data_IF_175349832208
#
_entry.id   IF_175349832208
#
_cell.length_a   1.000
_cell.length_b   1.000
_cell.length_c   1.000
_cell.angle_alpha   90.00
_cell.angle_beta   90.00
_cell.angle_gamma   90.00
#
_symmetry.space_group_name_H-M   'P 1'
#
loop_
_entity.id
_entity.type
_entity.pdbx_description
1 polymer ?
#
# COMPACT_ATOMS: atom_id res chain seq x y z
N UNK A 1 -19.87 -0.21 -12.42
CA UNK A 1 -18.27 0.15 -12.59
C UNK A 1 -18.21 0.52 -11.27
N UNK A 2 -16.99 -0.35 -10.52
CA UNK A 2 -16.38 0.54 -9.40
C UNK A 2 -15.45 1.50 -9.70
N UNK A 3 -15.47 3.05 -8.57
CA UNK A 3 -14.88 4.11 -8.62
C UNK A 3 -14.14 3.85 -7.57
N UNK A 4 -12.67 4.32 -8.38
CA UNK A 4 -11.59 4.52 -6.50
C UNK A 4 -10.69 5.62 -7.06
N UNK A 5 -10.24 6.53 -6.34
CA UNK A 5 -9.34 7.30 -6.19
C UNK A 5 -7.70 6.66 -5.46
N UNK A 6 -6.96 7.06 -6.27
CA UNK A 6 -5.35 6.75 -5.91
C UNK A 6 -4.94 7.59 -5.71
N UNK A 7 -4.44 7.69 -4.32
CA UNK A 7 -3.23 8.30 -3.70
C UNK A 7 -2.05 8.08 -3.06
N UNK A 8 -0.88 8.50 -2.76
CA UNK A 8 0.40 8.45 -2.48
C UNK A 8 0.68 9.26 -0.97
N UNK A 9 1.53 8.54 -0.17
CA UNK A 9 1.95 9.25 0.79
C UNK A 9 3.44 8.81 0.82
N UNK A 10 4.06 9.57 0.41
CA UNK A 10 6.18 9.62 -0.11
C UNK A 10 6.41 8.55 -1.08
N UNK A 11 5.37 8.13 -2.09
CA UNK A 11 5.28 7.17 -3.22
C UNK A 11 4.79 5.48 -2.70
N UNK A 12 4.59 5.68 -1.60
CA UNK A 12 3.76 4.44 -0.85
C UNK A 12 2.30 4.90 -1.46
N UNK A 13 1.75 3.98 -2.68
CA UNK A 13 0.73 4.25 -3.65
C UNK A 13 -0.71 3.61 -3.20
N UNK A 14 -1.57 3.71 -2.95
CA UNK A 14 -2.57 2.92 -2.10
C UNK A 14 -4.23 3.53 -3.50
N UNK A 15 -4.88 2.28 -3.43
CA UNK A 15 -6.25 2.46 -4.03
C UNK A 15 -7.49 2.65 -3.01
N UNK A 16 -7.89 4.01 -2.87
CA UNK A 16 -9.21 4.24 -2.16
C UNK A 16 -10.41 3.94 -2.90
N UNK A 17 -11.38 3.16 -2.40
CA UNK A 17 -12.47 3.01 -2.43
C UNK A 17 -13.64 3.76 -1.56
N UNK A 18 -14.24 4.57 -1.84
CA UNK A 18 -15.59 4.90 -0.76
C UNK A 18 -16.83 4.02 -0.82
N UNK A 19 -17.12 3.69 0.98
CA UNK A 19 -18.41 2.74 1.20
C UNK A 19 -18.69 3.59 2.53
N UNK A 20 -18.06 4.46 3.05
CA UNK A 20 -18.87 5.01 4.16
C UNK A 20 -20.60 5.27 4.18
N UNK A 21 -21.39 4.98 3.44
CA UNK A 21 -22.92 4.82 2.98
C UNK A 21 -22.99 3.13 3.24
N UNK A 22 -22.10 2.36 3.26
CA UNK A 22 -22.66 1.19 3.12
C UNK A 22 -23.18 0.37 1.54
N UNK A 23 -22.85 1.20 0.35
CA UNK A 23 -23.10 1.18 -0.60
C UNK A 23 -22.44 0.03 -1.53
N UNK A 24 -21.23 -0.38 -0.85
CA UNK A 24 -20.76 -1.08 -1.46
C UNK A 24 -20.82 -2.96 -1.14
N UNK A 25 -20.72 -3.77 -2.47
CA UNK A 25 -21.50 -5.01 -2.54
C UNK A 25 -20.11 -5.86 -1.80
N UNK A 26 -20.63 -6.64 -1.11
CA UNK A 26 -20.14 -7.91 -0.23
C UNK A 26 -18.59 -7.87 -0.70
N UNK A 27 -18.68 -8.46 -2.00
CA UNK A 27 -17.67 -8.47 -2.65
C UNK A 27 -16.39 -7.70 -2.64
N UNK A 28 -16.69 -6.52 -2.44
CA UNK A 28 -15.79 -5.31 -2.74
C UNK A 28 -15.50 -5.14 -1.48
N UNK A 29 -16.53 -4.79 -0.56
CA UNK A 29 -16.28 -4.55 0.83
C UNK A 29 -15.56 -5.47 1.88
N UNK A 30 -15.55 -6.63 1.37
CA UNK A 30 -14.53 -7.85 2.24
C UNK A 30 -13.95 -8.80 0.82
N UNK A 31 -12.90 -8.22 0.05
CA UNK A 31 -12.30 -8.29 -1.04
C UNK A 31 -11.48 -9.84 -0.94
N UNK A 32 -11.76 -10.71 -2.03
CA UNK A 32 -11.19 -11.71 -2.08
C UNK A 32 -9.21 -11.82 -2.62
N UNK A 33 -8.08 -12.42 -1.64
CA UNK A 33 -6.93 -11.92 -1.97
C UNK A 33 -6.49 -12.25 -3.27
N UNK A 34 -7.19 -12.90 -4.39
CA UNK A 34 -7.11 -12.72 -5.89
C UNK A 34 -7.07 -11.65 -6.56
N UNK A 35 -8.36 -10.93 -6.03
CA UNK A 35 -9.32 -9.66 -6.46
C UNK A 35 -8.17 -8.57 -6.04
N UNK A 36 -7.73 -8.61 -4.68
CA UNK A 36 -6.80 -7.18 -4.78
C UNK A 36 -5.59 -7.28 -5.14
N UNK A 37 -4.75 -8.39 -5.35
CA UNK A 37 -3.96 -8.93 -6.35
C UNK A 37 -4.04 -8.19 -7.11
N UNK A 38 -4.32 -9.01 -8.28
CA UNK A 38 -5.28 -8.58 -10.05
C UNK A 38 -5.36 -6.80 -9.92
N UNK A 39 -6.05 -6.56 -8.97
CA UNK A 39 -6.25 -4.73 -9.17
C UNK A 39 -4.79 -4.12 -8.72
N UNK A 40 -4.13 -4.73 -7.87
CA UNK A 40 -3.25 -4.06 -7.68
C UNK A 40 -1.67 -4.36 -8.47
N UNK A 41 -1.58 -5.02 -8.93
CA UNK A 41 -0.21 -5.68 -10.20
C UNK A 41 -0.21 -4.46 -10.67
N UNK A 42 1.00 -3.87 -11.08
CA UNK A 42 0.90 -2.63 -11.65
C UNK A 42 1.25 -2.82 -12.96
N UNK A 43 0.96 -4.07 -14.09
CA UNK A 43 1.52 -4.23 -15.24
C UNK A 43 -0.21 -4.52 -15.98
N UNK A 44 -0.80 -5.17 -15.10
CA UNK A 44 -2.39 -5.73 -15.33
C UNK A 44 -3.41 -5.48 -14.60
N UNK A 45 -3.05 -4.63 -13.67
CA UNK A 45 -4.02 -4.20 -12.92
C UNK A 45 -4.03 -2.32 -12.97
N UNK A 46 -4.38 -1.86 -12.16
CA UNK A 46 -4.51 -0.50 -11.70
C UNK A 46 -2.44 -0.13 -11.22
N UNK A 47 -2.54 -1.27 -10.32
CA UNK A 47 -1.25 -1.01 -9.88
C UNK A 47 -1.33 -0.24 -8.17
N UNK A 48 -0.35 -0.62 -7.36
CA UNK A 48 -0.81 -0.21 -5.97
C UNK A 48 -0.27 -0.82 -4.99
N UNK A 49 0.75 -0.47 -3.89
CA UNK A 49 0.94 -1.37 -2.27
C UNK A 49 -0.28 -1.53 -1.72
N UNK A 50 -1.13 -0.95 -2.24
CA UNK A 50 -2.49 -1.82 -1.61
C UNK A 50 -3.96 -0.92 -1.93
N UNK A 51 -4.83 -1.27 -1.49
CA UNK A 51 -6.27 -1.20 -1.79
C UNK A 51 -6.89 -0.81 0.07
N UNK A 52 -7.25 0.46 0.24
CA UNK A 52 -8.05 1.04 1.24
C UNK A 52 -9.80 0.75 1.25
N UNK A 53 -10.02 0.47 1.63
CA UNK A 53 -11.86 0.88 1.82
C UNK A 53 -12.24 1.22 3.24
N UNK A 54 -12.59 2.58 2.64
CA UNK A 54 -13.67 3.77 3.44
C UNK A 54 -14.66 2.75 3.79
N UNK A 55 -15.27 2.48 5.12
CA UNK A 55 -16.35 1.36 5.41
C UNK A 55 -17.00 2.49 6.72
N UNK A 56 -18.36 1.77 7.03
CA UNK A 56 -19.24 2.48 7.82
C UNK A 56 -18.74 2.62 9.18
N UNK A 57 -18.58 2.90 9.72
CA UNK A 57 -17.98 2.83 11.35
C UNK A 57 -18.53 1.18 12.14
N UNK A 58 -17.97 0.62 12.68
CA UNK A 58 -18.69 -0.29 13.84
C UNK A 58 -19.14 0.06 15.24
N UNK A 59 -18.18 1.45 15.32
CA UNK A 59 -18.39 1.22 16.73
C UNK A 59 -18.99 2.84 16.51
N UNK A 60 -17.85 4.00 17.54
CA UNK A 60 -18.40 5.03 17.92
C UNK A 60 -17.58 6.39 17.15
N UNK A 61 -16.56 5.29 16.53
CA UNK A 61 -15.69 6.12 15.52
C UNK A 61 -16.39 6.86 14.01
N UNK A 62 -15.81 7.74 13.44
CA UNK A 62 -16.60 8.84 11.89
C UNK A 62 -16.87 7.60 11.01
N UNK A 63 -15.58 6.94 11.31
CA UNK A 63 -15.54 5.48 9.87
C UNK A 63 -14.79 4.68 10.34
N UNK A 64 -14.74 3.34 9.37
CA UNK A 64 -13.66 2.68 9.53
C UNK A 64 -12.84 2.17 8.17
N UNK A 65 -11.64 2.03 8.49
CA UNK A 65 -10.36 1.81 7.60
C UNK A 65 -10.32 -0.06 7.53
N UNK A 66 -10.43 -0.40 6.00
CA UNK A 66 -9.93 -1.56 6.05
C UNK A 66 -8.41 -1.70 5.07
N UNK A 67 -7.51 -1.65 5.03
CA UNK A 67 -6.33 -1.87 4.35
C UNK A 67 -6.06 -3.33 3.78
N UNK A 68 -5.62 -3.79 2.76
CA UNK A 68 -4.93 -4.73 2.28
C UNK A 68 -3.88 -4.34 0.95
N UNK A 69 -2.76 -5.33 1.63
CA UNK A 69 -1.96 -5.24 1.06
C UNK A 69 -2.08 -5.75 -0.40
N UNK A 70 -0.74 -5.49 -1.06
CA UNK A 70 -0.52 -5.87 -2.70
C UNK A 70 -0.91 -7.08 -3.03
N UNK A 71 -0.52 -8.09 -1.76
CA UNK A 71 -0.76 -9.44 -1.79
C UNK A 71 -1.54 -10.03 -1.06
N UNK A 72 -2.69 -8.92 -1.02
CA UNK A 72 -4.27 -9.59 -0.70
C UNK A 72 -4.13 -10.25 0.99
N UNK A 73 -3.28 -10.32 1.37
CA UNK A 73 -3.84 -10.04 2.91
C UNK A 73 -4.06 -8.53 3.64
N UNK A 74 -4.76 -8.75 4.68
CA UNK A 74 -5.55 -7.58 5.97
C UNK A 74 -3.99 -6.88 6.61
N UNK A 75 -3.92 -6.11 6.35
CA UNK A 75 -2.56 -5.02 7.22
C UNK A 75 -3.50 -4.75 8.55
N UNK A 76 -3.03 -4.74 9.67
CA UNK A 76 -3.63 -3.83 11.32
C UNK A 76 -3.52 -2.22 10.79
N UNK A 77 -2.89 -1.66 10.67
CA UNK A 77 -2.60 -0.23 10.42
C UNK A 77 -1.53 0.25 9.47
N UNK A 78 -1.63 1.11 8.28
CA UNK A 78 -0.56 2.09 7.56
C UNK A 78 -0.41 3.57 7.93
N UNK A 79 0.79 3.58 8.51
CA UNK A 79 0.76 4.98 9.04
C UNK A 79 0.49 6.20 7.36
N UNK A 80 1.58 5.92 6.32
CA UNK A 80 0.91 6.25 4.98
C UNK A 80 -0.19 6.18 4.46
N UNK A 81 -0.85 4.95 4.48
CA UNK A 81 -2.74 4.45 4.32
C UNK A 81 -3.47 5.80 4.94
N UNK A 82 -3.08 5.74 6.59
CA UNK A 82 -4.00 6.61 7.25
C UNK A 82 -4.24 7.96 6.92
N UNK A 83 -3.32 8.77 6.83
CA UNK A 83 -2.38 9.65 5.80
C UNK A 83 -3.45 9.78 4.54
N UNK A 84 -3.18 9.10 3.84
CA UNK A 84 -3.98 9.13 2.28
C UNK A 84 -5.40 9.11 2.43
N UNK A 85 -6.01 8.62 3.43
CA UNK A 85 -7.25 8.53 3.67
C UNK A 85 -7.46 9.59 3.86
N UNK A 86 -7.16 9.99 5.34
CA UNK A 86 -7.50 11.29 5.64
C UNK A 86 -7.47 12.67 4.59
N UNK A 87 -6.94 12.58 3.77
CA UNK A 87 -6.48 13.60 2.99
C UNK A 87 -7.69 13.62 1.72
N UNK A 88 -7.81 12.32 1.77
CA UNK A 88 -9.36 11.45 0.64
C UNK A 88 -10.26 11.89 1.39
N UNK A 89 -11.01 12.21 2.41
CA UNK A 89 -11.61 12.68 3.47
C UNK A 89 -11.66 14.05 2.96
N UNK A 90 -10.60 14.38 3.49
CA UNK A 90 -11.02 16.50 3.40
C UNK A 90 -10.88 16.49 1.83
N UNK A 91 -10.45 16.05 0.74
CA UNK A 91 -10.62 16.19 -0.46
C UNK A 91 -12.22 15.91 -1.08
N UNK A 92 -12.74 14.96 -0.15
CA UNK A 92 -14.05 14.61 -1.05
C UNK A 92 -15.07 15.75 -0.12
N UNK A 93 -14.92 15.78 1.39
CA UNK A 93 -16.17 16.44 2.39
C UNK A 93 -16.25 18.04 1.94
N UNK A 94 -14.38 18.38 1.85
CA UNK A 94 -14.12 19.40 1.53
C UNK A 94 -13.32 20.24 3.54
N UNK A 95 -13.56 19.42 3.87
CA UNK A 95 -13.04 19.65 5.62
C UNK A 95 -11.59 20.99 5.06
N UNK A 96 -11.27 21.74 6.24
CA UNK A 96 -10.08 22.58 6.30
C UNK A 96 -9.31 22.33 7.69
N UNK A 97 -8.17 22.78 7.94
CA UNK A 97 -7.37 22.98 8.72
C UNK A 97 -8.00 22.68 10.29
N UNK A 98 -7.35 21.72 11.06
CA UNK A 98 -8.10 21.51 12.58
C UNK A 98 -8.70 20.45 12.57
N UNK A 99 -9.66 20.09 11.27
CA UNK A 99 -10.00 18.61 11.38
C UNK A 99 -9.68 17.42 11.61
N UNK A 100 -10.03 16.65 12.95
CA UNK A 100 -9.37 15.09 13.41
C UNK A 100 -10.52 14.33 13.00
N UNK A 101 -9.90 13.42 12.44
CA UNK A 101 -11.05 12.11 12.14
C UNK A 101 -10.64 11.13 13.60
N UNK A 102 -12.12 10.33 13.93
CA UNK A 102 -11.67 9.25 14.66
C UNK A 102 -11.73 7.94 13.68
N UNK A 103 -10.92 7.24 13.14
CA UNK A 103 -10.93 6.10 12.12
C UNK A 103 -10.50 4.96 12.89
N UNK A 104 -11.66 4.09 12.63
CA UNK A 104 -11.55 2.61 13.09
C UNK A 104 -10.81 1.67 12.08
N UNK A 105 -9.64 1.38 12.78
CA UNK A 105 -8.80 0.06 12.28
C UNK A 105 -8.50 -0.85 12.90
N UNK A 106 -7.89 -2.21 12.55
CA UNK A 106 -7.55 -2.72 13.46
C UNK A 106 -7.01 -3.16 14.64
N UNK A 107 -5.83 -1.74 14.36
CA UNK A 107 -5.19 -1.33 15.56
C UNK A 107 -5.75 -0.88 16.68
N UNK A 108 -6.73 -0.25 16.13
CA UNK A 108 -7.75 0.36 17.06
C UNK A 108 -8.53 1.87 16.62
N UNK A 109 -8.60 2.96 16.75
CA UNK A 109 -8.97 4.09 16.81
C UNK A 109 -7.98 5.08 16.51
N UNK A 110 -7.48 5.46 15.16
CA UNK A 110 -6.45 6.55 14.82
C UNK A 110 -7.15 7.77 14.60
N UNK A 111 -6.28 8.84 15.06
CA UNK A 111 -7.02 10.10 14.97
C UNK A 111 -6.11 10.82 13.93
N UNK A 112 -6.31 10.98 13.08
CA UNK A 112 -5.38 12.36 11.88
C UNK A 112 -6.10 13.30 12.11
N UNK A 113 -4.93 14.06 12.12
CA UNK A 113 -5.32 15.88 12.20
C UNK A 113 -4.67 16.52 11.44
N UNK A 114 -5.90 17.23 10.53
CA UNK A 114 -5.50 18.38 9.23
C UNK A 114 -4.82 19.32 9.40
N UNK A 115 -3.25 19.79 8.99
CA UNK A 115 -3.27 20.51 9.60
C UNK A 115 -2.84 21.74 8.92
N UNK A 116 -2.37 22.96 9.03
CA UNK A 116 -2.42 24.13 8.86
C UNK A 116 -2.19 23.94 6.76
N UNK A 117 -0.94 23.76 6.80
CA UNK A 117 -0.23 23.66 5.75
C UNK A 117 -0.63 22.57 4.63
N UNK A 118 -1.65 21.99 5.34
CA UNK A 118 -2.21 20.60 4.49
C UNK A 118 -1.46 19.33 4.91
N UNK A 119 -0.46 19.25 5.45
CA UNK A 119 0.20 17.91 5.62
C UNK A 119 -0.92 16.90 7.09
N UNK A 120 -1.21 15.90 7.14
CA UNK A 120 -1.28 15.03 8.02
C UNK A 120 -0.64 14.68 9.11
N UNK A 121 -1.10 15.40 10.45
CA UNK A 121 -0.61 14.69 11.81
C UNK A 121 -0.92 13.36 12.56
N UNK A 122 -0.84 12.14 12.73
CA UNK A 122 -1.12 11.50 13.36
C UNK A 122 -0.34 10.73 14.55
N UNK A 123 -1.18 10.22 15.34
CA UNK A 123 0.00 9.72 16.54
C UNK A 123 -0.06 8.54 15.94
N UNK A 124 1.15 7.74 16.32
CA UNK A 124 1.22 6.65 15.96
C UNK A 124 1.73 5.52 17.22
N UNK A 125 1.20 5.94 18.60
CA UNK A 125 1.07 5.54 20.14
C UNK A 125 2.58 5.80 20.14
N UNK A 126 2.71 5.13 21.57
CA UNK A 126 3.90 5.02 22.36
C UNK A 126 4.64 4.02 21.56
N UNK A 127 6.41 4.41 21.80
CA UNK A 127 7.45 3.29 21.30
C UNK A 127 7.53 2.00 22.41
N UNK A 128 8.10 1.21 21.90
CA UNK A 128 8.19 -0.41 23.04
C UNK A 128 9.59 -0.11 22.81
N UNK A 129 10.43 -0.23 24.30
CA UNK A 129 11.64 -0.40 24.23
C UNK A 129 11.97 -1.54 24.57
N UNK A 130 11.31 -2.89 25.32
CA UNK A 130 11.80 -3.51 26.12
C UNK A 130 11.99 -4.79 24.47
N UNK A 131 12.93 -5.74 25.11
CA UNK A 131 13.67 -6.85 23.77
C UNK A 131 12.71 -8.25 23.78
N UNK A 132 11.76 -7.81 25.06
CA UNK A 132 10.44 -8.71 24.34
C UNK A 132 9.13 -8.67 23.96
N UNK A 133 8.83 -7.38 23.62
CA UNK A 133 8.10 -6.09 22.88
C UNK A 133 8.53 -6.22 21.46
N UNK A 134 9.78 -6.35 21.14
CA UNK A 134 10.29 -6.01 20.30
C UNK A 134 11.32 -7.01 19.15
N UNK A 135 10.36 -8.08 19.77
CA UNK A 135 11.23 -9.50 19.84
C UNK A 135 12.80 -9.09 19.39
N UNK A 136 13.63 -8.97 19.75
CA UNK A 136 14.91 -8.68 19.84
C UNK A 136 16.04 -9.50 21.03
N UNK A 137 17.23 -10.11 21.09
CA UNK A 137 18.07 -10.76 21.96
C UNK A 137 19.06 -9.57 22.75
N UNK A 138 18.92 -8.06 21.50
CA UNK A 138 20.03 -7.09 22.41
C UNK A 138 19.88 -6.60 23.30
N UNK A 139 20.77 -6.52 24.62
CA UNK A 139 20.93 -5.81 25.69
C UNK A 139 20.29 -4.32 25.87
N UNK A 140 19.49 -4.20 27.23
CA UNK A 140 19.17 -3.06 27.38
C UNK A 140 20.07 -2.00 28.14
N UNK A 141 20.63 -0.91 27.56
CA UNK A 141 20.98 0.02 28.26
C UNK A 141 20.82 1.24 28.13
N UNK A 142 20.28 2.11 29.20
CA UNK A 142 20.04 3.41 29.22
C UNK A 142 17.93 3.28 28.74
N UNK A 143 17.61 2.32 28.85
CA UNK A 143 16.76 2.45 28.49
C UNK A 143 16.09 2.06 26.88
N UNK A 144 16.95 1.40 26.21
CA UNK A 144 17.35 1.33 24.74
C UNK A 144 17.80 0.12 24.68
N UNK A 145 17.29 -0.58 23.79
CA UNK A 145 18.14 -2.08 23.66
C UNK A 145 18.81 -2.05 22.30
N UNK A 146 19.86 -1.65 22.87
CA UNK A 146 21.44 -1.81 21.97
C UNK A 146 22.63 -2.55 22.07
N UNK A 147 23.39 -2.33 20.75
CA UNK A 147 24.72 -3.61 21.15
C UNK A 147 25.28 -2.89 19.33
N UNK A 148 26.65 -4.31 19.77
CA UNK A 148 27.35 -4.26 18.07
C UNK A 148 27.07 -5.68 17.30
N UNK A 149 26.85 -5.53 16.38
CA UNK A 149 26.97 -6.44 15.40
C UNK A 149 28.12 -6.73 14.80
N UNK A 150 28.42 -7.29 14.55
CA UNK A 150 29.44 -7.88 13.70
C UNK A 150 28.75 -9.20 12.05
N UNK A 151 28.97 -7.82 10.91
CA UNK A 151 28.48 -8.05 9.47
C UNK A 151 29.37 -7.73 8.69
N UNK A 152 29.99 -8.93 7.99
CA UNK A 152 31.09 -8.88 7.06
C UNK A 152 32.46 -8.26 7.27
N UNK A 153 32.80 -8.48 8.56
CA UNK A 153 34.06 -8.13 8.88
C UNK A 153 33.71 -6.53 9.60
N UNK A 154 32.54 -5.96 8.91
CA UNK A 154 32.14 -4.31 9.60
C UNK A 154 31.80 -4.71 10.98
N UNK A 155 31.83 -3.73 12.18
CA UNK A 155 31.29 -3.59 13.32
C UNK A 155 30.09 -2.56 13.20
N UNK A 156 29.17 -2.53 13.46
CA UNK A 156 27.66 -1.87 13.29
C UNK A 156 27.31 -1.40 14.69
N UNK A 157 26.97 -0.20 14.96
CA UNK A 157 26.34 0.15 15.98
C UNK A 157 25.21 0.08 15.88
N UNK A 158 24.19 -0.40 17.06
CA UNK A 158 22.84 -0.80 16.61
C UNK A 158 21.78 -0.68 17.50
N UNK A 159 20.52 -0.57 17.44
CA UNK A 159 19.64 0.58 18.09
C UNK A 159 18.16 -0.07 18.32
N UNK A 160 17.49 -0.93 18.64
CA UNK A 160 16.17 -1.33 18.38
C UNK A 160 15.15 -0.60 19.34
N UNK A 161 13.80 -0.65 18.33
CA UNK A 161 12.82 0.36 19.03
C UNK A 161 11.59 -0.78 18.39
N UNK A 162 10.69 -0.58 18.75
CA UNK A 162 9.14 -1.17 18.38
C UNK A 162 8.10 -0.06 18.32
N UNK A 163 7.10 0.02 16.83
CA UNK A 163 6.49 0.67 16.52
C UNK A 163 4.86 -0.13 16.62
N UNK A 164 4.76 -0.99 17.07
CA UNK A 164 3.84 -1.96 16.79
C UNK A 164 4.55 -3.10 15.40
N UNK A 165 5.75 -2.66 14.98
CA UNK A 165 6.42 -3.94 14.38
C UNK A 165 8.37 -3.33 14.96
N UNK A 166 9.00 -4.55 14.84
CA UNK A 166 10.20 -4.59 14.87
C UNK A 166 10.79 -3.40 14.36
N UNK A 167 11.82 -2.51 14.72
CA UNK A 167 12.50 -1.69 13.72
C UNK A 167 14.43 -1.91 14.54
N UNK A 168 15.74 -2.00 13.63
CA UNK A 168 16.44 -1.78 13.74
C UNK A 168 17.15 -0.31 13.56
N UNK A 169 17.74 0.09 13.84
CA UNK A 169 18.45 1.71 13.53
C UNK A 169 19.87 1.70 13.60
N UNK A 170 20.73 2.03 12.91
CA UNK A 170 21.91 1.47 12.51
C UNK A 170 22.63 2.86 12.25
N UNK A 171 23.38 3.85 13.20
CA UNK A 171 23.81 5.24 12.71
C UNK A 171 25.19 4.81 11.78
N UNK A 172 25.25 5.57 10.58
CA UNK A 172 26.40 5.85 10.20
C UNK A 172 27.20 6.94 9.40
N UNK A 173 28.20 6.95 9.03
CA UNK A 173 28.61 8.41 8.73
C UNK A 173 28.22 9.14 7.34
N UNK A 174 27.81 8.03 6.66
CA UNK A 174 27.73 8.09 5.02
C UNK A 174 26.83 6.76 4.38
N UNK A 175 25.57 7.64 4.08
CA UNK A 175 24.76 6.75 3.48
C UNK A 175 24.54 6.27 2.08
N UNK A 176 25.96 7.02 1.19
CA UNK A 176 26.30 6.78 -0.17
C UNK A 176 27.40 5.75 -0.30
N UNK A 177 27.76 5.40 1.22
CA UNK A 177 29.14 4.49 0.93
C UNK A 177 28.96 3.17 1.20
N UNK A 178 27.69 3.18 2.46
CA UNK A 178 27.56 1.89 3.17
C UNK A 178 27.25 0.27 2.21
N UNK A 179 27.35 -0.53 1.84
CA UNK A 179 26.60 -1.67 1.23
C UNK A 179 25.36 -2.13 1.34
N UNK A 180 24.49 -1.04 1.31
CA UNK A 180 23.12 -1.26 1.51
C UNK A 180 22.19 -2.25 1.72
N UNK A 181 22.28 -3.28 0.27
CA UNK A 181 21.71 -4.52 -0.10
C UNK A 181 22.24 -5.34 0.70
N UNK A 182 23.25 -5.27 0.54
CA UNK A 182 23.78 -6.67 1.71
C UNK A 182 23.96 -6.64 3.34
N UNK A 183 24.24 -5.61 3.77
CA UNK A 183 23.69 -5.12 5.10
C UNK A 183 21.70 -5.44 5.59
N UNK A 184 21.36 -5.00 4.66
CA UNK A 184 20.09 -4.80 4.72
C UNK A 184 19.81 -6.12 4.87
N UNK A 185 19.23 -7.12 4.13
CA UNK A 185 18.96 -8.38 3.64
C UNK A 185 20.03 -8.79 5.10
N UNK A 186 20.88 -8.59 5.78
CA UNK A 186 21.49 -9.64 6.33
C UNK A 186 20.88 -8.90 7.95
N UNK A 187 21.03 -7.80 8.38
CA UNK A 187 20.26 -7.36 9.44
C UNK A 187 18.50 -7.80 9.39
N UNK A 188 17.77 -8.01 8.58
CA UNK A 188 16.85 -8.26 8.45
C UNK A 188 16.40 -9.80 9.04
N UNK A 189 17.46 -10.52 8.79
CA UNK A 189 16.72 -12.25 9.38
C UNK A 189 18.56 -12.42 10.20
N UNK A 190 18.89 -11.78 10.85
CA UNK A 190 19.92 -11.48 11.72
C UNK A 190 19.71 -12.10 13.31
N UNK A 191 20.28 -13.10 13.59
CA UNK A 191 19.57 -14.03 14.88
C UNK A 191 19.25 -12.99 16.55
N UNK A 192 19.79 -12.02 16.25
CA UNK A 192 19.84 -10.80 17.04
C UNK A 192 18.39 -10.42 16.89
N UNK A 193 17.30 -10.68 16.14
CA UNK A 193 15.65 -10.78 15.52
C UNK A 193 15.28 -11.75 15.22
N UNK A 194 14.75 -12.50 16.12
CA UNK A 194 13.68 -13.79 15.78
C UNK A 194 12.72 -14.15 15.20
N UNK A 195 12.02 -12.61 15.41
CA UNK A 195 10.78 -12.15 14.05
C UNK A 195 11.37 -11.48 13.05
N UNK A 196 12.11 -11.37 13.07
CA UNK A 196 12.64 -10.61 11.71
C UNK A 196 13.03 -9.35 12.02
N UNK A 197 13.74 -7.95 11.46
CA UNK A 197 13.26 -6.37 11.96
C UNK A 197 13.32 -6.24 10.26
N UNK A 198 12.62 -4.75 10.48
CA UNK A 198 12.76 -3.69 9.42
C UNK A 198 14.20 -2.90 9.98
N UNK A 199 15.36 -2.61 9.02
CA UNK A 199 16.40 -1.90 9.03
C UNK A 199 16.42 -0.85 8.25
N UNK A 200 17.20 0.46 9.31
CA UNK A 200 17.02 1.70 9.06
C UNK A 200 18.57 2.54 9.34
N UNK A 201 19.16 2.57 8.25
CA UNK A 201 20.48 3.13 8.37
C UNK A 201 20.13 4.52 8.52
N UNK A 202 21.04 5.11 9.54
CA UNK A 202 20.74 6.90 9.82
C UNK A 202 21.60 7.86 9.75
N UNK A 203 21.73 8.80 9.08
CA UNK A 203 23.08 9.59 8.94
C UNK A 203 22.13 10.49 9.53
N UNK A 204 23.20 11.40 10.21
CA UNK A 204 22.71 12.51 10.89
C UNK A 204 23.30 14.05 10.67
N UNK A 205 22.29 14.66 10.22
CA UNK A 205 23.20 15.68 9.45
C UNK A 205 22.91 17.01 10.63
N UNK A 206 22.37 17.03 11.14
CA UNK A 206 22.01 18.04 12.78
C UNK A 206 21.39 17.24 13.66
N UNK A 207 21.03 18.15 14.82
CA UNK A 207 20.13 17.20 15.83
C UNK A 207 18.78 17.25 15.23
N UNK A 208 18.36 18.11 14.52
CA UNK A 208 16.59 18.17 13.38
C UNK A 208 16.83 18.18 12.66
N UNK A 209 17.49 17.00 11.67
CA UNK A 209 17.78 17.06 10.34
C UNK A 209 18.26 15.61 10.42
N UNK A 210 17.92 14.52 9.93
CA UNK A 210 18.16 12.92 9.89
C UNK A 210 17.94 12.45 8.39
N UNK A 211 18.58 11.53 7.99
CA UNK A 211 18.44 10.87 6.77
C UNK A 211 18.43 9.50 6.79
N UNK A 212 17.61 8.66 6.45
CA UNK A 212 17.00 7.37 6.59
C UNK A 212 17.50 6.53 5.06
N UNK A 213 18.17 5.40 4.84
CA UNK A 213 17.87 4.67 4.06
C UNK A 213 16.97 3.27 4.41
N UNK A 214 16.24 2.64 4.15
CA UNK A 214 14.79 1.57 4.95
C UNK A 214 15.10 0.64 4.55
N UNK A 215 15.24 -0.57 4.59
CA UNK A 215 15.23 -1.79 4.29
C UNK A 215 14.09 -2.43 4.96
N UNK A 216 13.13 -2.55 4.69
CA UNK A 216 11.96 -3.34 5.16
C UNK A 216 11.27 -4.99 5.15
N UNK A 217 11.07 -5.67 6.29
CA UNK A 217 10.92 -7.13 6.79
C UNK A 217 10.34 -7.39 5.16
N UNK A 218 10.73 -8.59 4.76
CA UNK A 218 9.88 -9.16 3.88
C UNK A 218 9.91 -8.02 2.07
N UNK A 219 9.95 -7.26 2.51
CA UNK A 219 10.01 -5.96 0.71
C UNK A 219 11.25 -5.56 0.13
N UNK A 220 12.05 -5.50 1.18
CA UNK A 220 13.67 -4.91 0.95
C UNK A 220 13.44 -3.39 1.09
N UNK A 221 14.52 -2.94 0.09
CA UNK A 221 14.58 -1.75 -0.42
C UNK A 221 12.98 -1.05 -0.35
N UNK A 222 12.68 0.17 0.70
CA UNK A 222 11.72 0.94 0.44
C UNK A 222 11.55 2.76 0.14
N UNK A 223 10.82 2.99 -0.65
CA UNK A 223 10.84 4.73 -0.17
C UNK A 223 10.37 5.42 0.54
N UNK A 224 9.59 4.54 1.66
CA UNK A 224 8.85 5.03 2.99
C UNK A 224 8.80 4.68 4.07
N UNK A 225 8.86 4.46 4.94
CA UNK A 225 8.66 3.45 5.87
C UNK A 225 7.72 4.34 7.26
N UNK A 226 6.61 4.72 7.98
CA UNK A 226 6.19 5.61 8.87
C UNK A 226 6.80 5.51 9.86
N UNK A 227 6.63 4.02 10.25
CA UNK A 227 7.03 3.44 11.82
C UNK A 227 8.26 3.01 11.91
N UNK A 228 9.08 3.37 10.78
CA UNK A 228 10.23 3.41 10.71
C UNK A 228 10.79 4.87 11.08
N UNK A 229 10.59 5.57 10.32
CA UNK A 229 10.76 7.33 11.00
C UNK A 229 10.70 7.92 11.97
N UNK A 230 10.05 7.38 12.58
CA UNK A 230 9.15 7.05 14.12
C UNK A 230 10.19 6.11 14.92
N UNK A 231 10.66 4.67 14.66
CA UNK A 231 11.78 4.40 15.28
C UNK A 231 12.96 5.34 15.44
N UNK A 232 13.61 5.69 14.41
CA UNK A 232 14.64 6.43 13.54
C UNK A 232 15.18 7.80 14.79
N UNK A 233 13.60 8.30 14.70
CA UNK A 233 13.70 9.81 16.02
C UNK A 233 14.03 8.78 17.22
N UNK A 234 13.38 8.42 17.79
CA UNK A 234 13.21 7.51 19.03
C UNK A 234 14.62 7.14 19.48
N UNK A 235 15.14 6.40 18.38
CA UNK A 235 16.86 5.48 18.60
C UNK A 235 17.48 6.77 18.79
N UNK A 236 17.50 7.76 17.92
CA UNK A 236 18.36 8.75 17.44
C UNK A 236 18.57 10.11 18.95
N UNK A 237 17.56 10.16 19.66
CA UNK A 237 16.99 10.79 20.58
C UNK A 237 17.32 9.97 22.01
N UNK A 238 17.18 8.95 22.20
CA UNK A 238 18.13 8.24 22.85
C UNK A 238 19.23 7.39 22.67
N UNK A 239 19.71 7.74 21.86
CA UNK A 239 21.46 8.01 21.28
C UNK A 239 22.04 9.34 21.87
N UNK A 240 21.00 10.36 22.30
CA UNK A 240 21.59 11.63 22.31
C UNK A 240 22.20 12.11 21.00
N UNK A 241 21.83 11.72 19.70
CA UNK A 241 22.33 12.28 18.32
C UNK A 241 21.18 13.46 17.54
N UNK A 242 20.15 13.06 18.29
CA UNK A 242 18.83 14.25 17.60
C UNK A 242 18.18 14.61 18.99
N UNK A 243 17.50 16.10 18.92
CA UNK A 243 16.38 16.87 20.01
C UNK A 243 14.88 15.94 19.87
N UNK A 244 14.18 15.87 20.21
CA UNK A 244 12.73 15.42 20.35
C UNK A 244 12.33 15.33 19.22
N UNK A 245 12.00 16.61 18.46
CA UNK A 245 11.43 16.60 17.53
C UNK A 245 12.78 16.82 16.08
N UNK A 246 12.25 16.19 14.82
CA UNK A 246 13.11 16.31 14.03
C UNK A 246 12.56 16.13 12.43
N UNK A 247 12.48 16.72 11.42
CA UNK A 247 12.85 16.13 9.88
C UNK A 247 13.51 14.86 9.78
N UNK A 248 13.22 14.19 9.53
CA UNK A 248 13.52 12.58 8.80
C UNK A 248 13.53 12.27 7.15
N UNK A 249 14.10 12.28 6.56
CA UNK A 249 14.47 12.27 4.81
C UNK A 249 14.70 11.02 4.91
N UNK A 250 13.46 10.60 4.18
CA UNK A 250 13.04 8.86 3.38
C UNK A 250 13.85 9.37 1.94
N UNK A 251 13.58 7.97 1.08
CA UNK A 251 13.86 8.18 -0.14
C UNK A 251 12.43 8.51 -1.01
N UNK A 252 11.57 8.62 -0.07
CA UNK A 252 10.34 9.11 -0.82
C UNK A 252 9.92 10.63 -0.27
N UNK A 253 11.17 11.51 0.49
CA UNK A 253 10.43 12.52 0.86
C UNK A 253 10.60 12.89 2.45
N UNK A 254 10.27 13.47 2.89
CA UNK A 254 10.58 14.70 4.59
C UNK A 254 9.38 13.67 5.54
N UNK A 255 9.31 13.38 6.38
CA UNK A 255 8.29 13.27 7.38
C UNK A 255 9.01 13.77 8.82
N UNK A 256 8.07 15.03 9.17
CA UNK A 256 8.43 15.42 10.65
C UNK A 256 7.82 14.82 11.97
N UNK A 257 9.16 14.19 12.50
CA UNK A 257 8.40 13.42 13.83
C UNK A 257 8.87 13.66 15.05
N UNK A 258 7.77 13.79 16.02
CA UNK A 258 8.29 14.47 17.44
C UNK A 258 7.74 13.50 18.38
N UNK A 259 8.52 13.45 19.53
CA UNK A 259 8.47 12.48 20.70
C UNK A 259 8.75 13.55 22.07
N UNK A 260 7.91 14.51 22.15
CA UNK A 260 8.46 15.80 23.37
C UNK A 260 7.97 14.75 24.74
N UNK A 261 7.18 14.00 24.82
CA UNK A 261 7.16 13.29 26.17
C UNK A 261 7.86 11.63 26.07
N UNK A 262 8.63 11.60 26.42
CA UNK A 262 9.22 10.38 26.78
C UNK A 262 8.25 8.87 27.65
N UNK A 263 7.15 9.45 27.72
CA UNK A 263 5.85 8.49 28.45
C UNK A 263 5.24 8.37 27.15
N UNK A 264 5.03 9.57 26.29
CA UNK A 264 3.64 9.62 25.10
C UNK A 264 3.95 9.51 23.75
N UNK A 265 2.89 9.32 23.19
CA UNK A 265 3.22 8.81 21.54
C UNK A 265 4.35 9.41 20.81
N UNK A 266 4.68 8.88 19.82
CA UNK A 266 5.25 9.32 18.82
C UNK A 266 4.59 9.95 17.95
N UNK A 267 4.46 11.79 17.36
CA UNK A 267 3.82 11.91 15.97
C UNK A 267 4.36 11.84 14.96
N UNK A 268 3.58 11.73 14.04
CA UNK A 268 4.29 11.40 12.90
C UNK A 268 3.23 12.63 12.03
N UNK A 269 4.11 13.64 11.41
CA UNK A 269 3.24 14.50 10.49
C UNK A 269 4.20 14.54 8.82
N UNK A 270 3.29 13.91 7.85
CA UNK A 270 3.61 14.27 6.24
C UNK A 270 2.37 14.21 5.14
N UNK A 271 3.25 14.35 4.51
CA UNK A 271 1.87 14.95 3.70
C UNK A 271 1.61 13.83 2.95
N UNK A 272 0.33 13.71 2.34
CA UNK A 272 -0.91 12.62 1.40
C UNK A 272 -1.42 13.48 -0.23
N UNK A 273 -0.58 12.64 -1.09
CA UNK A 273 -1.22 13.67 -2.57
C UNK A 273 -2.18 12.32 -2.88
N UNK A 274 -2.89 13.47 -3.97
CA UNK A 274 -4.25 12.80 -4.83
C UNK A 274 -3.03 12.63 -6.44
N UNK A 275 -3.16 11.57 -6.61
CA UNK A 275 -2.91 11.10 -7.89
C UNK A 275 -4.11 11.01 -8.95
N UNK A 276 -4.83 10.46 -8.78
CA UNK A 276 -5.89 10.23 -10.01
C UNK A 276 -6.88 9.45 -9.78
N UNK A 277 -8.24 9.71 -10.06
CA UNK A 277 -9.48 9.22 -9.87
C UNK A 277 -9.49 7.80 -11.45
N UNK A 278 -10.32 6.93 -11.09
CA UNK A 278 -10.56 6.16 -12.16
C UNK A 278 -11.59 5.61 -11.52
N UNK A 279 -12.07 4.66 -12.81
CA UNK A 279 -13.07 3.76 -12.98
C UNK A 279 -12.97 2.16 -13.30
N UNK A 280 -13.18 1.50 -12.45
CA UNK A 280 -12.74 -0.04 -12.60
C UNK A 280 -13.57 -0.94 -14.00
N UNK A 281 -13.50 -1.10 -14.75
CA UNK A 281 -14.07 -2.15 -16.00
C UNK A 281 -15.09 -3.32 -15.13
N UNK A 282 -15.74 -3.82 -15.95
CA UNK A 282 -16.62 -4.86 -15.48
C UNK A 282 -15.65 -6.28 -14.75
N UNK A 283 -15.00 -6.36 -16.16
CA UNK A 283 -13.79 -7.32 -15.91
C UNK A 283 -13.02 -7.65 -14.58
N UNK A 284 -12.31 -6.19 -14.06
CA UNK A 284 -11.59 -5.57 -13.44
C UNK A 284 -12.24 -5.86 -11.84
N UNK A 285 -13.43 -5.76 -11.92
CA UNK A 285 -14.26 -5.56 -10.56
C UNK A 285 -14.33 -7.15 -9.95
N UNK A 286 -14.66 -7.34 -9.03
CA UNK A 286 -14.78 -8.64 -7.77
C UNK A 286 -15.84 -9.79 -8.58
N UNK A 287 -15.48 -10.97 -8.90
CA UNK A 287 -16.76 -11.69 -9.74
C UNK A 287 -16.75 -11.36 -11.34
N UNK A 288 -15.70 -10.40 -11.47
CA UNK A 288 -15.44 -10.52 -13.09
C UNK A 288 -14.64 -11.32 -13.64
N UNK A 289 -15.29 -12.59 -14.41
CA UNK A 289 -14.51 -13.05 -15.67
C UNK A 289 -13.45 -13.06 -16.09
N UNK A 290 -12.49 -12.81 -16.07
CA UNK A 290 -11.19 -12.22 -16.47
C UNK A 290 -11.37 -13.38 -17.90
N UNK A 291 -11.26 -12.91 -19.22
CA UNK A 291 -11.37 -13.32 -19.97
C UNK A 291 -10.29 -14.60 -20.09
N UNK A 292 -10.81 -16.00 -19.64
CA UNK A 292 -9.84 -17.38 -19.62
C UNK A 292 -8.79 -16.97 -21.05
N UNK A 293 -7.80 -16.52 -21.63
CA UNK A 293 -7.09 -16.30 -22.62
C UNK A 293 -5.47 -15.94 -21.55
N UNK A 294 -5.41 -16.05 -20.41
CA UNK A 294 -3.93 -15.52 -19.44
C UNK A 294 -3.58 -16.68 -18.97
N UNK A 295 -4.82 -17.21 -18.91
CA UNK A 295 -4.38 -18.93 -17.72
C UNK A 295 -4.15 -20.28 -18.63
N UNK A 296 -4.03 -19.83 -19.78
CA UNK A 296 -3.43 -21.11 -20.50
C UNK A 296 -2.41 -21.51 -21.33
N UNK A 297 -1.36 -20.11 -20.79
CA UNK A 297 0.08 -20.03 -20.93
C UNK A 297 0.53 -21.46 -20.00
N UNK A 298 0.43 -21.30 -18.72
CA UNK A 298 1.33 -21.97 -17.49
C UNK A 298 0.76 -23.27 -17.16
N UNK A 299 -0.06 -24.31 -17.81
CA UNK A 299 -0.60 -26.00 -17.70
C UNK A 299 0.07 -26.61 -19.37
N UNK A 300 0.87 -27.04 -19.63
CA UNK A 300 1.28 -28.06 -20.34
C UNK A 300 1.03 -29.41 -19.17
N UNK A 301 0.62 -30.34 -19.01
CA UNK A 301 0.78 -31.83 -19.26
C UNK A 301 1.46 -32.30 -19.99
N UNK A 302 2.58 -33.17 -19.90
CA UNK A 302 3.44 -34.44 -20.50
C UNK A 302 1.98 -34.67 -21.72
N UNK A 303 2.64 -34.98 -22.71
CA UNK A 303 2.04 -35.91 -23.83
C UNK A 303 1.94 -37.32 -23.35
N UNK A 304 0.95 -38.35 -23.59
CA UNK A 304 1.26 -39.64 -24.40
C UNK A 304 0.74 -39.36 -26.09
N UNK A 305 1.55 -40.31 -26.70
CA UNK A 305 1.63 -40.13 -28.02
C UNK A 305 0.49 -41.09 -28.21
N UNK A 306 -0.31 -41.15 -29.77
CA UNK A 306 -0.70 -42.16 -30.96
C UNK A 306 -1.66 -41.19 -32.06
N UNK A 307 -0.51 -41.85 -32.80
CA UNK A 307 -1.17 -41.71 -34.74
C UNK A 307 -2.39 -41.50 -34.76
N UNK A 308 -3.48 -40.67 -35.44
CA UNK A 308 -2.75 -40.59 -36.94
C UNK A 308 -3.94 -39.03 -37.51
N UNK A 309 -3.89 -38.92 -38.19
CA UNK A 309 -4.27 -37.93 -39.51
C UNK A 309 -4.74 -36.67 -39.49
N UNK A 310 -4.43 -35.53 -39.94
CA UNK A 310 -5.29 -33.95 -40.20
C UNK A 310 -6.75 -33.94 -40.58
N UNK A 311 -7.55 -33.43 -39.83
CA UNK A 311 -8.88 -33.13 -40.25
C UNK A 311 -9.04 -32.06 -41.14
N UNK A 312 -9.94 -32.51 -42.34
CA UNK A 312 -9.77 -30.97 -43.13
C UNK A 312 -11.75 -30.90 -43.03
N UNK A 313 -11.48 -29.57 -42.51
CA UNK A 313 -13.36 -29.24 -42.92
C UNK A 313 -14.13 -29.16 -44.04
N UNK A 314 -13.35 -28.74 -45.31
CA UNK A 314 -13.41 -28.04 -46.81
C UNK A 314 -13.61 -29.49 -47.64
N UNK A 315 -12.91 -30.60 -46.93
CA UNK A 315 -13.31 -32.51 -48.00
C UNK A 315 -14.10 -32.59 -46.74
N UNK A 316 -14.39 -32.73 -45.79
CA UNK A 316 -15.12 -33.90 -44.84
C UNK A 316 -16.58 -33.76 -44.80
N UNK A 317 -17.00 -32.60 -44.89
CA UNK A 317 -18.53 -31.80 -44.93
C UNK A 317 -19.33 -31.22 -46.30
N UNK A 318 -19.49 -32.08 -47.33
CA UNK A 318 -20.30 -31.98 -48.68
C UNK A 318 -21.39 -31.53 -48.65
N UNK A 319 -22.14 -32.44 -47.83
CA UNK A 319 -23.58 -32.90 -47.68
C UNK A 319 -24.06 -32.79 -46.41
N UNK A 320 -23.63 -33.55 -45.56
CA UNK A 320 -23.49 -33.10 -44.01
C UNK A 320 -22.28 -33.87 -43.20
N UNK A 321 -22.05 -32.71 -42.21
CA UNK A 321 -21.07 -32.48 -41.23
C UNK A 321 -21.03 -33.62 -40.23
N UNK A 322 -19.98 -34.38 -40.08
CA UNK A 322 -19.73 -35.26 -39.20
C UNK A 322 -19.33 -35.13 -37.36
N UNK A 323 -19.08 -33.61 -37.29
CA UNK A 323 -18.28 -32.82 -36.46
C UNK A 323 -18.79 -31.25 -36.70
N UNK A 324 -19.94 -31.25 -36.58
CA UNK A 324 -20.62 -29.85 -36.41
C UNK A 324 -19.94 -28.67 -35.64
N UNK A 325 -19.46 -28.93 -34.43
CA UNK A 325 -18.40 -28.44 -32.79
C UNK A 325 -17.26 -27.85 -33.41
N UNK A 326 -16.79 -28.54 -34.68
CA UNK A 326 -15.38 -27.87 -34.69
C UNK A 326 -15.49 -27.20 -35.96
N UNK A 327 -16.90 -26.85 -36.67
CA UNK A 327 -16.80 -26.09 -38.40
C UNK A 327 -17.37 -24.47 -37.83
N UNK A 328 -17.88 -24.40 -36.94
CA UNK A 328 -18.74 -23.15 -36.63
C UNK A 328 -17.98 -21.60 -36.64
N UNK A 329 -17.87 -21.07 -37.97
CA UNK A 329 -17.29 -19.68 -38.39
C UNK A 329 -18.80 -18.57 -38.46
N UNK A 330 -19.53 -19.16 -38.89
CA UNK A 330 -20.85 -17.83 -39.52
C UNK A 330 -21.77 -17.62 -38.73
N UNK A 331 -22.19 -18.13 -37.85
CA UNK A 331 -23.19 -18.03 -36.62
C UNK A 331 -23.05 -17.01 -35.85
N UNK A 332 -21.53 -16.87 -34.93
CA UNK A 332 -20.83 -16.78 -33.95
C UNK A 332 -20.86 -15.27 -34.52
N UNK A 333 -20.11 -15.20 -35.69
CA UNK A 333 -20.16 -13.68 -36.43
C UNK A 333 -21.49 -12.59 -36.45
N UNK A 334 -22.35 -13.29 -36.56
CA UNK A 334 -23.42 -12.73 -36.62
C UNK A 334 -23.89 -12.17 -35.60
N UNK A 335 -24.13 -13.15 -34.32
CA UNK A 335 -24.34 -12.71 -32.78
C UNK A 335 -23.79 -10.83 -32.31
N UNK A 336 -22.27 -11.30 -32.82
CA UNK A 336 -21.65 -9.96 -32.41
C UNK A 336 -22.21 -8.83 -32.90
N UNK A 337 -22.38 -9.12 -34.80
CA UNK A 337 -22.74 -8.43 -35.41
C UNK A 337 -24.32 -7.25 -34.95
N UNK A 338 -25.37 -7.95 -34.54
CA UNK A 338 -26.79 -7.70 -33.59
C UNK A 338 -26.82 -7.23 -32.16
N UNK A 339 -25.59 -7.87 -31.48
CA UNK A 339 -25.14 -6.66 -30.28
C UNK A 339 -24.61 -5.66 -30.70
N UNK A 340 -23.68 -5.13 -31.59
CA UNK A 340 -22.93 -4.11 -31.51
C UNK A 340 -24.34 -3.01 -32.37
N UNK A 341 -24.97 -3.34 -32.86
CA UNK A 341 -25.82 -2.01 -33.54
C UNK A 341 -27.60 -1.80 -32.75
N UNK A 342 -27.58 -2.34 -31.35
CA UNK A 342 -29.06 -1.83 -30.65
C UNK A 342 -28.43 -0.93 -29.48
N UNK A 343 -27.48 -0.45 -28.83
CA UNK A 343 -26.69 -0.39 -27.93
C UNK A 343 -26.29 1.12 -28.43
N UNK A 344 -26.59 2.97 -27.92
CA UNK A 344 -25.81 3.81 -27.78
C UNK A 344 -24.82 4.03 -26.74
N UNK A 345 -23.45 4.15 -27.04
CA UNK A 345 -22.35 4.43 -25.94
C UNK A 345 -22.58 5.71 -25.49
N UNK A 346 -23.27 6.62 -26.18
CA UNK A 346 -23.37 8.07 -25.94
C UNK A 346 -24.57 7.83 -24.45
N UNK A 347 -25.20 6.99 -23.95
CA UNK A 347 -25.98 6.67 -23.03
C UNK A 347 -25.45 6.87 -21.65
N UNK A 348 -24.89 5.61 -21.66
CA UNK A 348 -23.66 5.38 -20.90
C UNK A 348 -22.65 6.48 -19.99
N UNK A 349 -22.15 7.16 -21.33
CA UNK A 349 -21.00 7.66 -21.08
C UNK A 349 -21.50 9.10 -20.22
N UNK A 350 -22.30 9.58 -20.24
CA UNK A 350 -23.70 10.68 -19.73
C UNK A 350 -23.70 10.61 -18.32
N UNK A 351 -23.57 9.82 -17.87
CA UNK A 351 -24.45 9.44 -16.45
C UNK A 351 -22.57 8.95 -15.51
N UNK A 352 -21.76 8.38 -16.08
CA UNK A 352 -20.66 8.43 -15.38
C UNK A 352 -19.58 10.12 -15.94
N UNK A 353 -19.76 10.28 -16.28
CA UNK A 353 -19.02 11.63 -16.49
C UNK A 353 -19.31 13.01 -15.67
N UNK A 354 -20.53 12.72 -15.34
CA UNK A 354 -21.01 14.39 -14.56
C UNK A 354 -20.48 14.31 -12.89
N UNK A 355 -20.08 12.93 -12.86
CA UNK A 355 -20.15 12.90 -11.16
C UNK A 355 -18.30 13.10 -10.93
N UNK A 356 -17.43 12.94 -12.21
CA UNK A 356 -16.48 12.78 -12.16
C UNK A 356 -15.83 14.78 -12.42
N UNK A 357 -16.42 14.68 -13.69
CA UNK A 357 -16.17 16.20 -13.89
C UNK A 357 -16.38 17.01 -12.48
N UNK A 358 -17.20 17.05 -11.98
CA UNK A 358 -18.00 18.07 -11.01
C UNK A 358 -16.81 17.71 -9.61
N UNK A 359 -16.48 16.71 -9.55
CA UNK A 359 -15.04 16.44 -8.20
C UNK A 359 -14.11 17.38 -8.83
N UNK A 360 -13.07 16.93 -9.91
CA UNK A 360 -12.04 17.60 -10.41
C UNK A 360 -12.04 18.45 -10.87
N UNK A 361 -13.21 19.49 -10.95
CA UNK A 361 -13.61 21.09 -10.84
C UNK A 361 -13.82 21.52 -9.60
N UNK A 362 -14.42 20.96 -8.92
CA UNK A 362 -14.36 21.61 -7.15
C UNK A 362 -12.67 21.64 -6.32
N UNK A 363 -12.20 20.16 -7.23
CA UNK A 363 -10.48 20.46 -6.69
C UNK A 363 -9.78 22.01 -7.66
N UNK A 364 -9.74 21.99 -8.75
CA UNK A 364 -9.03 22.89 -9.18
C UNK A 364 -9.48 24.18 -8.65
N UNK A 365 -10.96 24.62 -8.45
CA UNK A 365 -11.32 25.79 -8.28
C UNK A 365 -11.21 26.07 -6.29
N UNK A 366 -11.16 25.04 -5.68
CA UNK A 366 -10.37 25.06 -4.43
C UNK A 366 -8.78 24.99 -4.13
N UNK A 367 -8.10 24.14 -5.48
CA UNK A 367 -6.55 24.80 -5.26
C UNK A 367 -5.73 25.88 -5.85
N UNK A 368 -5.77 26.69 -5.09
CA UNK A 368 -5.14 27.87 -4.90
C UNK A 368 -4.01 27.86 -4.70
N UNK A 369 -2.87 28.25 -5.77
CA UNK A 369 -1.26 27.90 -6.35
C UNK A 369 -0.94 28.07 -4.73
#
# INVERSE_FOLDING_TARGET
>A
MLQFSKYQGLGNDFLIVEGRQGQLPVAVSDPDADWVRRICDRRFGVGGDGLILALPPQGDGDLRMRIMNADGSEAEMCGNGIRCLARYLADTDGDGPGRVWAIETLAGVIRPELMADGQLKVDMGAPFLTPETIPTTLMVDDGLPKGVLMLEGAQLDVAAVGMGNPHVVVPVDDLATIPFDAWGAALEVHPAFPAKTNVHFLQVHDRSHLEVRVWERGAGPTLACGTGACATLVAAVLLNLSDDSAEVMLPGGPLQISWSNRQGSVLMTGPAEAVFDGVLTPELSPGGTASTALQAITSQPEAPSRDEQPFDCASACSEQCQRPDQCLRDEAQQRVQAFLNNTSLDSMLNLASESLEQRTRARFENGGL
#
